data_IF_350621059337
#
_entry.id   IF_350621059337
#
_cell.length_a   1.000
_cell.length_b   1.000
_cell.length_c   1.000
_cell.angle_alpha   90.00
_cell.angle_beta   90.00
_cell.angle_gamma   90.00
#
_symmetry.space_group_name_H-M   'P 1'
#
loop_
_entity.id
_entity.type
_entity.pdbx_description
1 polymer ?
#
# COMPACT_ATOMS: atom_id res chain seq x y z
N UNK A 1 71.95 -4.75 -95.94
CA UNK A 1 71.04 -5.01 -96.48
C UNK A 1 69.84 -4.72 -95.63
N UNK A 2 69.08 -3.97 -95.96
CA UNK A 2 67.41 -3.25 -95.83
C UNK A 2 66.89 -2.45 -94.58
N UNK A 3 67.12 -1.44 -94.39
CA UNK A 3 65.90 -0.03 -93.90
C UNK A 3 64.65 -0.73 -94.07
N UNK A 4 63.59 -0.65 -93.02
CA UNK A 4 62.34 -0.18 -93.17
C UNK A 4 61.38 0.32 -92.01
N UNK A 5 60.98 1.79 -92.50
CA UNK A 5 60.65 2.72 -92.01
C UNK A 5 58.95 2.41 -91.89
N UNK A 6 58.33 2.56 -90.99
CA UNK A 6 56.64 2.58 -90.70
C UNK A 6 56.73 3.45 -89.69
N UNK A 7 56.47 5.03 -89.64
CA UNK A 7 55.65 5.87 -89.98
C UNK A 7 53.96 5.70 -89.54
N UNK A 8 53.77 6.42 -88.07
CA UNK A 8 52.90 6.74 -87.16
C UNK A 8 51.60 6.96 -88.20
N UNK A 9 50.43 6.72 -87.59
CA UNK A 9 48.91 7.22 -88.01
C UNK A 9 48.34 7.66 -86.93
N UNK A 10 48.67 9.14 -86.51
CA UNK A 10 47.80 9.55 -85.32
C UNK A 10 46.16 9.30 -86.20
N UNK A 11 45.34 8.64 -85.30
CA UNK A 11 44.33 8.60 -85.28
C UNK A 11 43.91 9.59 -84.53
N UNK A 12 43.39 11.14 -85.02
CA UNK A 12 42.59 11.99 -84.10
C UNK A 12 40.82 11.45 -84.34
N UNK A 13 40.80 10.51 -83.90
CA UNK A 13 39.12 10.40 -83.34
C UNK A 13 38.53 11.91 -83.18
N UNK A 14 37.84 12.44 -84.24
CA UNK A 14 37.38 13.32 -83.86
C UNK A 14 35.81 12.93 -82.68
N UNK A 15 35.68 13.53 -81.60
CA UNK A 15 34.72 13.47 -80.72
C UNK A 15 33.24 14.36 -81.25
N UNK A 16 32.81 13.80 -82.25
CA UNK A 16 31.28 13.84 -82.47
C UNK A 16 30.85 13.54 -81.82
N UNK A 17 30.44 13.77 -80.90
CA UNK A 17 29.34 13.60 -79.83
C UNK A 17 28.18 14.39 -79.99
N UNK A 18 27.32 13.72 -80.63
CA UNK A 18 25.78 14.05 -81.00
C UNK A 18 25.08 14.89 -79.81
N UNK A 19 25.41 15.79 -79.70
CA UNK A 19 24.79 16.80 -78.77
C UNK A 19 23.17 16.25 -77.95
N UNK A 20 22.39 15.80 -79.16
CA UNK A 20 21.45 15.39 -79.06
C UNK A 20 21.11 14.39 -78.31
N UNK A 21 22.05 13.40 -78.26
CA UNK A 21 22.51 11.92 -77.59
C UNK A 21 22.44 12.48 -75.99
N UNK A 22 23.12 13.71 -75.92
CA UNK A 22 23.62 13.67 -74.61
C UNK A 22 22.76 14.43 -73.91
N UNK A 23 21.50 15.34 -74.52
CA UNK A 23 20.74 15.42 -74.21
C UNK A 23 19.13 14.53 -73.92
N UNK A 24 19.20 13.49 -74.54
CA UNK A 24 18.38 12.33 -74.63
C UNK A 24 18.96 11.23 -73.21
N UNK A 25 20.18 11.24 -72.90
CA UNK A 25 20.61 10.24 -71.84
C UNK A 25 20.32 11.54 -70.59
N UNK A 26 20.62 12.51 -70.73
CA UNK A 26 20.37 13.25 -69.54
C UNK A 26 18.60 13.07 -69.06
N UNK A 27 18.06 13.55 -69.85
CA UNK A 27 16.60 13.38 -69.70
C UNK A 27 16.26 12.19 -69.07
N UNK A 28 16.82 10.81 -69.89
CA UNK A 28 16.14 9.61 -69.07
C UNK A 28 16.95 9.28 -68.07
N UNK A 29 17.80 10.00 -67.93
CA UNK A 29 18.58 9.46 -66.45
C UNK A 29 18.03 10.07 -65.50
N UNK A 30 17.16 11.67 -65.45
CA UNK A 30 16.48 12.46 -64.84
C UNK A 30 15.13 11.62 -64.24
N UNK A 31 14.47 10.86 -65.68
CA UNK A 31 13.05 10.49 -65.43
C UNK A 31 13.22 8.82 -64.83
N UNK A 32 14.58 8.61 -64.85
CA UNK A 32 14.62 7.03 -63.97
C UNK A 32 14.73 7.31 -62.71
N UNK A 33 15.40 8.61 -62.28
CA UNK A 33 15.30 9.12 -60.98
C UNK A 33 14.15 9.32 -60.12
N UNK A 34 13.07 9.68 -61.12
CA UNK A 34 12.14 10.41 -60.62
C UNK A 34 11.71 9.06 -60.48
N UNK A 35 11.39 7.78 -61.49
CA UNK A 35 11.11 7.02 -61.14
C UNK A 35 11.45 5.78 -59.69
N UNK A 36 12.52 5.94 -59.53
CA UNK A 36 12.92 5.09 -58.85
C UNK A 36 12.65 5.98 -57.10
N UNK A 37 12.62 7.19 -57.50
CA UNK A 37 12.41 7.90 -56.01
C UNK A 37 10.98 7.66 -55.78
N UNK A 38 10.05 7.49 -56.90
CA UNK A 38 8.30 7.60 -56.50
C UNK A 38 8.11 5.82 -56.50
N UNK A 39 8.93 4.83 -56.69
CA UNK A 39 9.70 3.55 -56.16
C UNK A 39 9.72 3.57 -54.71
N UNK A 40 10.84 4.31 -54.13
CA UNK A 40 11.53 3.97 -52.98
C UNK A 40 9.67 4.58 -52.04
N UNK A 41 9.43 6.23 -52.24
CA UNK A 41 8.54 6.80 -51.29
C UNK A 41 7.01 5.45 -51.19
N UNK A 42 6.75 5.11 -52.67
CA UNK A 42 5.53 3.89 -52.66
C UNK A 42 5.96 2.19 -51.05
N UNK A 43 6.99 2.35 -51.36
CA UNK A 43 7.55 1.14 -49.91
C UNK A 43 7.67 1.91 -49.15
N UNK A 44 8.09 3.03 -48.88
CA UNK A 44 8.44 3.72 -46.87
C UNK A 44 6.65 3.97 -46.59
N UNK A 45 5.83 4.34 -47.60
CA UNK A 45 4.08 4.69 -47.20
C UNK A 45 4.03 3.19 -46.55
N UNK A 46 4.04 2.23 -47.48
CA UNK A 46 3.21 1.30 -47.37
C UNK A 46 4.06 -0.04 -45.91
N UNK A 47 5.37 0.45 -45.48
CA UNK A 47 5.77 0.71 -44.31
C UNK A 47 5.55 0.77 -43.40
N UNK A 48 5.33 2.02 -43.52
CA UNK A 48 4.00 3.01 -42.25
C UNK A 48 2.98 2.41 -42.15
N UNK A 49 2.27 2.28 -43.43
CA UNK A 49 0.89 1.57 -42.98
C UNK A 49 0.83 0.17 -42.49
N UNK A 50 1.35 -0.64 -43.00
CA UNK A 50 1.80 -2.03 -42.12
C UNK A 50 2.26 -1.80 -40.28
N UNK A 51 3.19 -0.83 -40.27
CA UNK A 51 3.62 -0.28 -38.83
C UNK A 51 2.69 0.33 -38.00
N UNK A 52 1.64 1.23 -38.89
CA UNK A 52 0.70 1.82 -38.25
C UNK A 52 -0.30 0.64 -37.62
N UNK A 53 -1.08 -0.40 -39.12
CA UNK A 53 -1.52 -1.44 -38.53
C UNK A 53 -1.61 -2.37 -37.15
N UNK A 54 -0.30 -2.93 -36.98
CA UNK A 54 0.66 -3.47 -35.97
C UNK A 54 0.25 -2.49 -34.30
N UNK A 55 0.15 -1.30 -34.75
CA UNK A 55 0.96 -0.24 -33.54
C UNK A 55 -0.99 -0.23 -33.11
N UNK A 56 -1.61 -0.07 -33.68
CA UNK A 56 -3.24 -0.45 -33.82
C UNK A 56 -3.42 -1.59 -33.03
N UNK A 57 -3.25 -2.72 -33.88
CA UNK A 57 -3.38 -4.14 -32.97
C UNK A 57 -2.98 -4.10 -31.56
N UNK A 58 -1.74 -3.89 -31.51
CA UNK A 58 -1.17 -3.92 -30.11
C UNK A 58 -2.18 -2.81 -28.99
N UNK A 59 -2.11 -1.62 -29.45
CA UNK A 59 -3.28 -1.07 -28.56
C UNK A 59 -4.39 -1.21 -28.12
N UNK A 60 -5.13 -2.01 -28.99
CA UNK A 60 -6.61 -2.88 -29.45
C UNK A 60 -6.37 -3.61 -27.73
N UNK A 61 -5.31 -4.60 -27.87
CA UNK A 61 -4.90 -5.98 -27.15
C UNK A 61 -4.52 -5.32 -25.62
N UNK A 62 -3.48 -3.64 -25.59
CA UNK A 62 -3.35 -3.35 -23.95
C UNK A 62 -4.23 -2.76 -23.86
N UNK A 63 -5.38 -2.28 -24.49
CA UNK A 63 -6.90 -1.68 -23.96
C UNK A 63 -7.27 -3.05 -23.63
N UNK A 64 -7.95 -3.42 -24.26
CA UNK A 64 -8.84 -4.88 -23.51
C UNK A 64 -8.24 -5.56 -22.30
N UNK A 65 -6.56 -5.93 -22.03
CA UNK A 65 -6.25 -6.09 -21.33
C UNK A 65 -6.11 -5.10 -19.95
N UNK A 66 -6.69 -3.79 -20.26
CA UNK A 66 -6.47 -3.18 -19.21
C UNK A 66 -7.60 -2.45 -18.40
N UNK A 67 -8.78 -2.62 -19.05
CA UNK A 67 -10.36 -3.04 -19.02
C UNK A 67 -10.71 -4.32 -18.27
N UNK A 68 -10.02 -5.39 -18.42
CA UNK A 68 -10.24 -6.71 -17.52
C UNK A 68 -9.68 -6.53 -16.35
N UNK A 69 -8.24 -5.55 -16.07
CA UNK A 69 -7.70 -5.63 -14.93
C UNK A 69 -8.50 -4.56 -14.21
N UNK A 70 -9.02 -3.47 -14.82
CA UNK A 70 -9.59 -2.52 -13.93
C UNK A 70 -11.27 -2.89 -13.36
N UNK A 71 -12.14 -4.06 -14.41
CA UNK A 71 -12.79 -4.89 -13.75
C UNK A 71 -12.52 -5.76 -12.69
N UNK A 72 -11.35 -5.89 -12.75
CA UNK A 72 -11.42 -6.80 -11.63
C UNK A 72 -10.59 -6.36 -10.16
N UNK A 73 -10.33 -5.23 -10.72
CA UNK A 73 -9.40 -4.22 -9.29
C UNK A 73 -10.90 -3.50 -8.87
N UNK A 74 -12.10 -2.97 -9.37
CA UNK A 74 -13.17 -2.88 -8.72
C UNK A 74 -13.75 -4.18 -7.98
N UNK A 75 -14.19 -4.96 -8.87
CA UNK A 75 -14.46 -6.79 -8.03
C UNK A 75 -13.56 -6.50 -6.75
N UNK A 76 -12.31 -6.54 -6.40
CA UNK A 76 -11.94 -6.61 -5.06
C UNK A 76 -11.65 -5.42 -4.32
N UNK A 77 -12.12 -4.30 -5.08
CA UNK A 77 -12.39 -3.05 -4.39
C UNK A 77 -13.85 -3.32 -3.37
N UNK A 78 -14.96 -3.62 -4.09
CA UNK A 78 -15.78 -3.97 -3.52
C UNK A 78 -15.94 -5.08 -2.42
N UNK A 79 -15.06 -5.99 -2.98
CA UNK A 79 -14.73 -6.82 -1.52
C UNK A 79 -14.40 -6.59 -0.42
N UNK A 80 -13.20 -5.88 -0.46
CA UNK A 80 -12.34 -5.03 0.92
C UNK A 80 -13.12 -4.15 1.43
N UNK A 81 -13.91 -3.48 0.96
CA UNK A 81 -15.08 -2.80 1.24
C UNK A 81 -16.20 -3.37 1.83
N UNK A 82 -16.81 -4.17 1.56
CA UNK A 82 -17.66 -5.24 2.33
C UNK A 82 -16.82 -5.91 3.38
N UNK A 83 -15.93 -6.76 3.48
CA UNK A 83 -15.19 -7.18 4.24
C UNK A 83 -14.79 -6.35 5.63
N UNK A 84 -14.52 -5.12 5.12
CA UNK A 84 -14.03 -3.78 6.22
C UNK A 84 -15.46 -3.34 6.91
N UNK A 85 -16.62 -3.11 6.42
CA UNK A 85 -17.77 -2.91 7.03
C UNK A 85 -18.36 -3.97 7.54
N UNK A 86 -18.03 -5.11 7.73
CA UNK A 86 -18.74 -6.20 8.30
C UNK A 86 -17.55 -6.51 9.60
N UNK A 87 -15.70 -6.25 9.13
CA UNK A 87 -15.60 -6.31 10.54
C UNK A 87 -15.75 -5.54 11.41
N UNK A 88 -15.91 -4.31 10.90
CA UNK A 88 -16.41 -3.01 11.75
C UNK A 88 -17.80 -2.88 12.76
N UNK A 89 -18.46 -3.65 12.27
CA UNK A 89 -19.49 -3.65 13.23
C UNK A 89 -19.29 -4.65 14.11
N UNK A 90 -18.53 -6.44 13.60
CA UNK A 90 -18.36 -7.15 14.39
C UNK A 90 -17.21 -6.64 15.64
N UNK A 91 -16.36 -5.39 15.56
CA UNK A 91 -15.60 -4.86 16.36
C UNK A 91 -16.44 -4.08 17.28
N UNK A 92 -17.30 -3.76 16.63
CA UNK A 92 -18.15 -1.79 17.46
C UNK A 92 -19.54 -3.18 18.32
N UNK A 93 -19.72 -4.52 18.17
CA UNK A 93 -20.77 -5.36 18.60
C UNK A 93 -19.78 -6.20 19.99
N UNK A 94 -18.65 -6.35 19.69
CA UNK A 94 -17.62 -6.91 20.61
C UNK A 94 -17.48 -6.14 21.62
N UNK A 95 -16.89 -4.85 21.36
CA UNK A 95 -16.93 -3.98 22.59
C UNK A 95 -17.75 -3.57 23.61
N UNK A 96 -19.13 -3.57 22.59
CA UNK A 96 -20.86 -3.42 23.30
C UNK A 96 -20.52 -4.48 24.42
N UNK A 97 -20.49 -5.53 23.69
CA UNK A 97 -20.04 -6.83 25.05
C UNK A 97 -19.49 -6.71 25.88
N UNK A 98 -18.17 -6.45 25.90
CA UNK A 98 -16.91 -6.35 26.25
C UNK A 98 -17.65 -5.28 28.02
N UNK A 99 -17.91 -4.59 27.42
CA UNK A 99 -18.44 -3.25 27.89
C UNK A 99 -19.38 -4.04 29.20
N UNK A 100 -20.75 -4.43 28.69
CA UNK A 100 -21.46 -5.16 29.25
C UNK A 100 -21.26 -6.19 30.47
N UNK A 101 -20.21 -6.67 30.06
CA UNK A 101 -20.13 -8.26 30.76
C UNK A 101 -18.78 -7.44 31.75
N UNK A 102 -17.98 -6.58 31.69
CA UNK A 102 -17.43 -5.72 32.82
C UNK A 102 -18.39 -4.99 33.88
N UNK A 103 -19.67 -4.45 33.04
CA UNK A 103 -21.07 -3.52 34.29
C UNK A 103 -21.25 -4.89 34.85
N UNK A 104 -21.62 -6.27 34.21
CA UNK A 104 -22.41 -7.25 34.89
C UNK A 104 -21.07 -7.89 35.96
N UNK A 105 -19.91 -8.15 35.69
CA UNK A 105 -19.10 -8.33 36.99
C UNK A 105 -18.58 -7.45 37.66
N UNK A 106 -18.62 -6.13 37.87
CA UNK A 106 -18.38 -5.38 38.41
C UNK A 106 -19.89 -5.12 39.46
N UNK A 107 -21.09 -5.79 38.81
CA UNK A 107 -22.27 -5.82 39.83
C UNK A 107 -22.19 -6.89 40.83
N UNK A 108 -21.18 -7.96 39.95
CA UNK A 108 -21.45 -9.44 40.56
C UNK A 108 -20.57 -9.01 41.88
N UNK A 109 -19.62 -8.55 41.95
CA UNK A 109 -18.61 -8.40 42.76
C UNK A 109 -18.66 -7.53 43.46
N UNK A 110 -19.33 -5.77 43.25
CA UNK A 110 -19.94 -5.43 44.78
C UNK A 110 -21.25 -6.38 45.29
N UNK A 111 -22.30 -6.56 44.88
CA UNK A 111 -23.05 -7.97 45.25
C UNK A 111 -22.42 -8.81 46.34
N UNK A 112 -21.09 -9.96 46.07
CA UNK A 112 -20.62 -10.48 46.83
C UNK A 112 -19.96 -10.27 48.01
N UNK A 113 -19.74 -8.64 47.73
CA UNK A 113 -18.66 -7.64 48.91
C UNK A 113 -19.73 -6.95 49.56
N UNK A 114 -20.72 -7.16 49.56
CA UNK A 114 -21.68 -6.45 50.14
C UNK A 114 -21.81 -6.12 51.79
N UNK A 115 -21.56 -7.74 51.65
CA UNK A 115 -21.49 -8.15 53.49
C UNK A 115 -20.17 -8.17 53.89
N UNK A 116 -18.94 -7.38 53.36
CA UNK A 116 -18.03 -8.00 53.54
C UNK A 116 -17.26 -6.66 54.03
N UNK A 117 -16.85 -6.40 55.47
CA UNK A 117 -15.79 -5.52 55.79
C UNK A 117 -14.28 -5.28 56.43
N UNK A 118 -13.80 -4.29 55.72
CA UNK A 118 -12.34 -4.54 55.68
C UNK A 118 -12.34 -3.74 57.06
N UNK A 119 -11.04 -4.33 57.94
CA UNK A 119 -10.42 -3.08 58.91
C UNK A 119 -9.24 -3.19 58.60
N UNK A 120 -8.79 -1.84 58.55
CA UNK A 120 -7.52 -1.20 57.83
C UNK A 120 -6.72 -0.92 59.58
N UNK A 121 -5.65 -0.54 59.55
CA UNK A 121 -4.56 0.54 60.54
C UNK A 121 -4.09 -1.46 61.88
N UNK A 122 -4.86 -1.87 61.94
CA UNK A 122 -4.28 -3.22 62.61
C UNK A 122 -3.20 -3.83 62.38
N UNK A 123 -2.21 -4.09 63.33
CA UNK A 123 -0.77 -5.33 63.37
C UNK A 123 -1.24 -6.48 63.50
N UNK A 124 -1.28 -7.11 62.40
CA UNK A 124 -1.56 -8.95 62.42
C UNK A 124 -0.20 -9.36 62.87
N UNK A 125 -0.73 -10.24 64.36
CA UNK A 125 -0.33 -10.79 64.60
C UNK A 125 0.37 -12.21 64.19
N UNK A 126 1.55 -13.26 64.08
CA UNK A 126 1.59 -14.18 63.55
C UNK A 126 0.53 -15.67 64.05
N UNK A 127 -0.57 -16.50 63.92
CA UNK A 127 -0.78 -17.33 64.50
C UNK A 127 -1.90 -16.85 64.86
N UNK A 128 -2.41 -14.95 64.94
CA UNK A 128 -3.63 -15.10 65.15
C UNK A 128 -5.03 -15.35 64.95
N UNK A 129 -6.13 -15.89 65.46
CA UNK A 129 -7.43 -16.22 65.17
C UNK A 129 -8.12 -14.75 65.05
N UNK A 130 -8.12 -14.44 63.56
CA UNK A 130 -8.77 -13.33 62.91
C UNK A 130 -10.41 -13.35 63.42
N UNK A 131 -10.72 -14.46 63.93
CA UNK A 131 -12.45 -14.50 64.09
C UNK A 131 -12.82 -13.77 65.82
N UNK A 132 -11.89 -14.55 66.30
CA UNK A 132 -11.99 -14.35 67.59
C UNK A 132 -11.74 -12.57 67.72
N UNK A 133 -10.35 -12.16 67.03
CA UNK A 133 -10.15 -10.74 67.15
C UNK A 133 -11.07 -9.70 66.28
N UNK A 134 -11.89 -10.23 65.48
CA UNK A 134 -12.90 -8.90 64.94
C UNK A 134 -14.05 -9.19 65.80
N UNK A 135 -13.90 -10.08 66.61
CA UNK A 135 -15.54 -10.59 67.74
C UNK A 135 -15.14 -9.29 69.02
N UNK A 136 -13.17 -9.58 69.36
CA UNK A 136 -13.20 -8.87 70.16
C UNK A 136 -13.53 -6.87 69.93
N UNK A 137 -13.12 -6.87 68.88
CA UNK A 137 -13.71 -5.24 68.53
C UNK A 137 -14.88 -5.03 68.50
N UNK A 138 -16.07 -5.54 68.14
CA UNK A 138 -17.11 -5.58 68.22
C UNK A 138 -17.93 -5.53 69.46
N UNK A 139 -17.63 -6.39 70.41
CA UNK A 139 -17.90 -6.23 71.51
C UNK A 139 -17.15 -4.76 72.04
N UNK A 140 -16.08 -4.56 72.09
CA UNK A 140 -15.15 -3.98 72.92
C UNK A 140 -15.61 -2.03 72.20
N UNK A 141 -15.53 -2.12 70.72
CA UNK A 141 -16.40 -0.66 70.41
C UNK A 141 -17.46 -0.53 70.16
N UNK A 142 -18.25 -1.52 69.99
CA UNK A 142 -19.62 -1.27 69.65
C UNK A 142 -20.85 -1.84 70.35
N UNK A 143 -20.05 -2.72 71.59
CA UNK A 143 -21.30 -3.39 72.09
C UNK A 143 -21.93 -4.01 71.60
N UNK A 144 -21.76 -5.21 70.68
CA UNK A 144 -22.50 -6.18 69.91
C UNK A 144 -21.94 -7.70 70.08
N UNK A 145 -22.40 -8.08 70.65
CA UNK A 145 -21.99 -9.86 70.90
C UNK A 145 -23.35 -10.66 70.04
N UNK A 146 -23.97 -10.32 69.21
CA UNK A 146 -25.02 -10.70 68.69
C UNK A 146 -24.74 -10.84 67.12
N UNK A 147 -23.75 -10.37 66.66
CA UNK A 147 -23.08 -10.45 65.12
C UNK A 147 -22.61 -12.03 64.61
N UNK A 148 -23.27 -12.57 63.72
CA UNK A 148 -23.04 -13.85 63.21
C UNK A 148 -21.78 -13.30 62.37
N UNK A 149 -20.75 -13.55 62.63
CA UNK A 149 -19.41 -13.48 61.38
C UNK A 149 -19.28 -14.65 60.68
N UNK A 150 -19.09 -14.49 59.41
CA UNK A 150 -19.08 -16.39 58.82
C UNK A 150 -17.81 -16.70 58.93
N UNK A 151 -16.67 -15.71 57.95
CA UNK A 151 -15.37 -15.53 58.06
C UNK A 151 -14.82 -14.58 58.00
N UNK A 152 -13.66 -14.40 58.81
CA UNK A 152 -12.59 -13.44 58.77
C UNK A 152 -11.06 -14.50 58.46
N UNK A 153 -10.10 -13.62 57.59
CA UNK A 153 -8.85 -14.12 57.05
C UNK A 153 -7.78 -12.35 57.25
N UNK A 154 -6.69 -12.31 57.37
CA UNK A 154 -6.02 -11.45 56.81
C UNK A 154 -6.20 -11.22 55.34
N UNK A 155 -5.87 -9.56 55.07
CA UNK A 155 -6.04 -9.41 53.65
C UNK A 155 -4.83 -10.46 53.27
N UNK A 156 -5.14 -10.61 51.89
CA UNK A 156 -2.94 -11.33 51.41
C UNK A 156 -2.09 -10.61 51.59
N UNK A 157 -1.02 -10.93 51.13
CA UNK A 157 0.21 -9.98 51.23
C UNK A 157 -0.19 -9.01 50.24
N UNK A 158 0.48 -7.46 50.45
CA UNK A 158 -0.08 -6.97 49.30
C UNK A 158 0.76 -7.58 47.83
N UNK A 159 -0.35 -7.71 46.86
CA UNK A 159 0.19 -8.14 45.65
C UNK A 159 1.19 -7.26 45.12
N UNK A 160 2.82 -7.52 44.96
CA UNK A 160 3.82 -7.19 44.18
C UNK A 160 2.96 -6.73 43.23
N UNK A 161 2.62 -5.28 42.90
CA UNK A 161 2.12 -5.24 41.61
C UNK A 161 3.02 -5.46 40.66
N UNK A 162 2.66 -6.32 39.60
CA UNK A 162 2.98 -6.39 38.34
C UNK A 162 3.11 -4.85 37.64
N UNK A 163 3.99 -4.26 37.86
CA UNK A 163 4.28 -2.56 37.41
C UNK A 163 3.72 -3.00 36.38
N UNK A 164 2.92 -2.88 35.36
CA UNK A 164 2.30 -2.36 34.05
C UNK A 164 3.91 -2.05 33.51
N UNK A 165 4.10 -2.90 32.97
CA UNK A 165 5.00 -2.64 31.75
C UNK A 165 3.97 -1.94 31.37
N UNK A 166 3.77 -0.50 31.37
CA UNK A 166 3.29 0.31 30.10
C UNK A 166 4.12 0.00 29.07
N UNK A 167 3.47 -1.08 28.29
CA UNK A 167 4.36 -1.11 26.93
C UNK A 167 3.81 0.01 26.05
N UNK A 168 5.12 0.79 26.18
CA UNK A 168 5.48 2.12 25.64
C UNK A 168 4.92 2.34 24.38
N UNK A 169 4.33 2.46 23.52
CA UNK A 169 3.75 3.63 22.29
C UNK A 169 4.62 2.53 21.61
N UNK A 170 3.93 1.76 20.91
CA UNK A 170 4.36 1.83 19.40
C UNK A 170 4.74 3.27 19.44
N UNK A 171 6.12 3.42 18.35
CA UNK A 171 5.79 4.56 17.67
C UNK A 171 5.52 4.41 16.32
N UNK A 172 3.86 4.53 15.97
CA UNK A 172 3.39 4.86 14.79
C UNK A 172 4.73 5.25 13.94
N UNK A 173 5.66 4.79 13.23
CA UNK A 173 6.44 5.74 12.31
C UNK A 173 5.13 6.24 11.11
N UNK A 174 4.46 7.22 10.96
CA UNK A 174 4.34 8.13 10.13
C UNK A 174 5.71 8.61 9.78
N UNK A 175 6.28 7.51 8.75
CA UNK A 175 7.13 8.21 7.41
C UNK A 175 6.24 9.06 6.46
N UNK A 176 6.50 10.28 7.15
CA UNK A 176 5.60 11.76 6.27
C UNK A 176 6.66 11.47 5.19
N UNK A 177 6.40 11.37 3.77
CA UNK A 177 6.21 11.16 2.76
C UNK A 177 6.85 13.10 2.59
N UNK A 178 8.15 13.12 2.18
CA UNK A 178 8.67 14.60 1.89
C UNK A 178 7.58 15.30 0.44
N UNK A 179 7.29 16.31 0.88
CA UNK A 179 6.03 16.95 -0.24
C UNK A 179 5.65 18.02 0.81
N UNK A 180 6.13 18.67 1.42
CA UNK A 180 5.30 20.14 1.77
C UNK A 180 5.07 20.49 0.77
N UNK A 181 3.56 21.37 0.33
CA UNK A 181 3.50 22.54 0.06
C UNK A 181 2.14 23.21 0.80
N UNK A 182 2.45 24.60 1.45
CA UNK A 182 2.08 25.04 2.28
C UNK A 182 0.57 25.62 1.43
N UNK A 183 -0.67 26.31 2.04
CA UNK A 183 -1.59 26.98 1.59
C UNK A 183 -1.24 28.03 1.21
N UNK A 184 -1.16 28.99 0.12
CA UNK A 184 -0.89 30.42 -0.04
C UNK A 184 -1.78 31.51 0.97
N UNK A 185 -1.49 31.90 1.81
CA UNK A 185 -2.07 33.45 2.45
C UNK A 185 -2.60 33.79 1.09
N UNK A 186 -4.12 34.64 1.23
CA UNK A 186 -4.58 35.29 0.31
C UNK A 186 -4.43 36.58 1.08
N UNK A 187 -3.81 37.80 0.13
CA UNK A 187 -4.07 39.06 0.39
C UNK A 187 -3.88 39.81 -0.98
N UNK A 188 -5.05 39.96 -1.22
CA UNK A 188 -5.14 41.61 -1.41
C UNK A 188 -6.78 41.29 -2.40
#
# INVERSE_FOLDING_TARGET
MNTRKKRGTASEHGDDTDPGAEFESFVRDQFKLLLDGQKALRSEVRALEENLEKNVEMLESRLERNEEKSRELETKLREVERQTTEGSERVKSATEEIADLQRKCNKLERFSRRNNIRIIGRKVERGENCLITVQKILREKFGRTDIKIERAHPDGPPQQTWRRQDTTTHPFQSELLPGQDAPHESVA
#
